data_IF_421451286293
#
_entry.id   IF_421451286293
#
_cell.length_a   1.000
_cell.length_b   1.000
_cell.length_c   1.000
_cell.angle_alpha   90.00
_cell.angle_beta   90.00
_cell.angle_gamma   90.00
#
_symmetry.space_group_name_H-M   'P 1'
#
loop_
_entity.id
_entity.type
_entity.pdbx_description
1 polymer ?
#
# COMPACT_ATOMS: atom_id res chain seq x y z
N UNK A 1 0.77 -8.04 -13.45
CA UNK A 1 0.79 -6.98 -13.76
C UNK A 1 2.00 -6.32 -14.43
N UNK A 2 3.63 -6.08 -13.95
CA UNK A 2 5.08 -5.57 -13.44
C UNK A 2 5.52 -6.46 -14.65
N UNK A 3 5.29 -8.26 -14.46
CA UNK A 3 5.94 -9.11 -15.17
C UNK A 3 5.36 -9.39 -16.72
N UNK A 4 3.94 -8.86 -17.07
CA UNK A 4 3.77 -9.01 -18.56
C UNK A 4 3.84 -7.66 -19.41
N UNK A 5 3.98 -6.68 -18.53
CA UNK A 5 4.20 -5.11 -19.02
C UNK A 5 5.76 -4.73 -19.75
N UNK A 6 6.74 -5.57 -19.14
CA UNK A 6 8.14 -5.33 -19.30
C UNK A 6 8.40 -6.79 -19.94
N UNK A 7 7.85 -7.43 -20.45
CA UNK A 7 7.68 -8.94 -21.12
C UNK A 7 8.98 -8.35 -22.40
N UNK A 8 8.16 -7.10 -23.40
CA UNK A 8 8.83 -6.31 -24.16
C UNK A 8 9.34 -5.38 -23.80
N UNK A 9 11.18 -5.82 -24.18
CA UNK A 9 11.63 -4.73 -23.66
C UNK A 9 11.97 -3.77 -24.55
N UNK A 10 11.63 -3.91 -25.78
CA UNK A 10 11.33 -2.43 -26.88
C UNK A 10 11.02 -1.29 -26.44
N UNK A 11 10.24 -1.32 -25.58
CA UNK A 11 9.45 0.11 -25.24
C UNK A 11 9.48 0.21 -23.48
N UNK A 12 11.03 0.01 -23.26
CA UNK A 12 10.77 0.31 -21.90
C UNK A 12 10.22 1.50 -20.88
N UNK A 13 10.64 2.48 -21.42
CA UNK A 13 9.83 3.61 -21.28
C UNK A 13 8.74 3.88 -20.91
N UNK A 14 7.73 3.40 -22.05
CA UNK A 14 6.68 3.04 -22.26
C UNK A 14 5.41 2.24 -21.41
N UNK A 15 6.54 1.26 -21.08
CA UNK A 15 6.47 0.09 -20.16
C UNK A 15 6.23 0.62 -18.89
N UNK A 16 7.41 1.80 -18.21
CA UNK A 16 7.05 2.38 -16.86
C UNK A 16 6.27 3.07 -16.84
N UNK A 17 6.46 4.12 -17.62
CA UNK A 17 4.57 4.96 -18.05
C UNK A 17 3.27 4.76 -17.41
N UNK A 18 3.45 3.27 -18.50
CA UNK A 18 2.02 2.28 -18.16
C UNK A 18 1.62 1.37 -16.81
N UNK A 19 2.68 0.86 -16.15
CA UNK A 19 3.21 0.62 -15.05
C UNK A 19 2.97 1.48 -14.09
N UNK A 20 3.25 2.45 -13.99
CA UNK A 20 3.32 3.85 -13.16
C UNK A 20 1.41 4.14 -13.10
N UNK A 21 1.23 4.34 -14.28
CA UNK A 21 -0.46 4.88 -14.34
C UNK A 21 -1.01 3.53 -13.95
N UNK A 22 -1.33 2.43 -14.33
CA UNK A 22 -1.97 1.30 -13.78
C UNK A 22 -1.98 1.11 -12.14
N UNK A 23 -0.90 1.21 -11.78
CA UNK A 23 -0.31 1.37 -10.16
C UNK A 23 -1.17 2.12 -9.65
N UNK A 24 -1.09 3.43 -9.94
CA UNK A 24 -1.03 4.74 -8.95
C UNK A 24 -3.14 5.06 -9.54
N UNK A 25 -3.34 4.67 -10.54
CA UNK A 25 -4.99 4.44 -10.96
C UNK A 25 -5.62 3.23 -9.87
N UNK A 26 -5.11 2.44 -10.38
CA UNK A 26 -5.51 0.55 -8.84
C UNK A 26 -5.81 1.07 -7.74
N UNK A 27 -4.60 1.92 -7.36
CA UNK A 27 -4.30 2.31 -5.86
C UNK A 27 -5.68 3.24 -5.48
N UNK A 28 -5.40 4.40 -6.51
CA UNK A 28 -6.67 5.30 -6.17
C UNK A 28 -7.97 5.21 -6.35
N UNK A 29 -8.75 4.27 -7.40
CA UNK A 29 -9.72 3.23 -7.52
C UNK A 29 -10.11 2.76 -5.96
N UNK A 30 -9.13 1.49 -5.74
CA UNK A 30 -9.30 0.77 -4.47
C UNK A 30 -9.50 1.73 -3.01
N UNK A 31 -9.11 3.64 -2.81
CA UNK A 31 -9.20 3.95 -2.02
C UNK A 31 -10.56 4.04 -2.11
N UNK A 32 -11.02 4.58 -3.35
CA UNK A 32 -12.25 5.14 -3.60
C UNK A 32 -12.98 4.14 -3.35
N UNK A 33 -13.56 3.04 -3.55
CA UNK A 33 -13.85 1.73 -3.19
C UNK A 33 -14.22 1.54 -2.27
N UNK A 34 -13.32 1.51 -1.02
CA UNK A 34 -12.85 0.71 0.35
C UNK A 34 -13.51 2.31 0.71
N UNK A 35 -13.64 3.48 0.48
CA UNK A 35 -14.70 4.37 1.02
C UNK A 35 -16.10 4.02 0.91
N UNK A 36 -16.40 3.63 0.08
CA UNK A 36 -17.80 3.54 -0.64
C UNK A 36 -18.36 2.56 0.33
N UNK A 37 -17.51 1.56 0.03
CA UNK A 37 -18.10 -0.10 0.89
C UNK A 37 -18.36 0.16 2.19
N UNK A 38 -17.05 1.12 3.30
CA UNK A 38 -16.89 1.53 4.44
C UNK A 38 -17.80 2.26 4.82
N UNK A 39 -17.68 3.40 4.05
CA UNK A 39 -18.94 4.44 4.73
C UNK A 39 -20.17 4.53 4.12
N UNK A 40 -20.47 3.99 2.47
CA UNK A 40 -21.74 3.70 1.96
C UNK A 40 -21.73 5.48 1.18
N UNK A 41 -23.41 5.76 0.59
CA UNK A 41 -23.58 6.73 -0.31
C UNK A 41 -23.37 8.43 1.12
N UNK A 42 -23.86 8.11 2.08
CA UNK A 42 -23.74 8.69 2.95
C UNK A 42 -22.60 9.82 3.33
N UNK A 43 -21.15 8.83 3.32
CA UNK A 43 -19.89 9.84 3.30
C UNK A 43 -19.59 10.88 2.21
N UNK A 44 -20.60 10.35 1.41
CA UNK A 44 -20.63 11.71 -0.27
C UNK A 44 -21.45 12.72 0.13
N UNK A 45 -22.86 12.07 0.64
CA UNK A 45 -24.11 13.21 1.10
C UNK A 45 -23.72 13.86 1.62
N UNK A 46 -22.63 13.97 3.28
CA UNK A 46 -22.54 14.58 4.18
C UNK A 46 -21.05 15.53 3.44
N UNK A 47 -20.18 15.22 2.03
CA UNK A 47 -19.20 15.98 2.05
C UNK A 47 -19.73 16.98 0.77
N UNK A 48 -20.73 16.58 0.13
CA UNK A 48 -21.78 17.16 -0.78
C UNK A 48 -22.20 18.64 0.14
N UNK A 49 -22.86 18.61 1.11
CA UNK A 49 -23.37 19.50 1.77
C UNK A 49 -22.45 19.87 3.03
N UNK A 50 -21.74 19.54 3.34
CA UNK A 50 -20.48 20.52 3.49
C UNK A 50 -19.13 21.50 2.70
N UNK A 51 -19.41 21.01 1.70
CA UNK A 51 -18.77 21.59 0.15
C UNK A 51 -19.57 22.78 -0.28
N UNK A 52 -21.52 22.09 -0.02
CA UNK A 52 -22.30 23.47 -0.95
C UNK A 52 -22.39 24.31 0.05
N UNK A 53 -22.16 23.71 1.76
CA UNK A 53 -22.01 25.26 2.63
C UNK A 53 -20.99 25.89 2.92
N UNK A 54 -19.60 25.35 2.96
CA UNK A 54 -18.51 26.39 2.64
C UNK A 54 -18.62 27.30 1.25
N UNK A 55 -18.99 26.70 0.11
CA UNK A 55 -19.19 27.82 -1.44
C UNK A 55 -20.38 28.42 -1.18
N UNK A 56 -21.08 28.43 -0.10
CA UNK A 56 -22.62 29.45 0.06
C UNK A 56 -23.34 29.13 -1.48
N UNK A 57 -23.51 27.96 -2.28
CA UNK A 57 -24.21 27.68 -3.34
C UNK A 57 -25.36 27.08 -2.81
N UNK A 58 -26.05 28.04 -4.02
CA UNK A 58 -27.69 27.61 -3.84
C UNK A 58 -28.23 26.37 -4.52
N UNK A 59 -27.45 25.70 -5.56
CA UNK A 59 -27.71 24.63 -6.41
C UNK A 59 -27.40 23.08 -5.93
N UNK A 60 -27.63 22.22 -6.06
CA UNK A 60 -27.26 20.80 -5.29
C UNK A 60 -26.30 20.59 -6.56
N UNK A 61 -25.10 20.69 -6.20
CA UNK A 61 -23.71 20.17 -7.13
C UNK A 61 -23.24 19.20 -7.14
N UNK A 62 -23.09 17.74 -7.55
CA UNK A 62 -22.63 16.60 -7.22
C UNK A 62 -20.92 16.85 -6.88
N UNK A 63 -20.60 17.96 -5.56
CA UNK A 63 -18.90 18.08 -5.69
C UNK A 63 -18.00 16.58 -5.13
N UNK A 64 -18.91 15.65 -5.06
CA UNK A 64 -18.24 14.29 -5.16
C UNK A 64 -17.49 13.48 -5.69
N UNK A 65 -18.26 13.77 -6.93
CA UNK A 65 -17.94 13.42 -8.15
C UNK A 65 -16.77 14.56 -8.80
N UNK A 66 -17.30 15.53 -8.70
CA UNK A 66 -16.08 16.25 -8.99
C UNK A 66 -14.64 15.94 -8.71
N UNK A 67 -14.83 16.00 -7.01
CA UNK A 67 -14.24 15.21 -6.14
C UNK A 67 -13.34 14.17 -6.82
N UNK A 68 -13.90 13.31 -7.28
CA UNK A 68 -13.09 12.00 -6.92
C UNK A 68 -12.81 11.77 -8.47
N UNK A 69 -13.00 12.76 -9.73
CA UNK A 69 -12.42 13.17 -11.22
C UNK A 69 -11.06 13.99 -10.75
N UNK A 70 -11.02 15.28 -10.14
CA UNK A 70 -10.14 15.44 -9.52
C UNK A 70 -8.77 14.74 -8.71
N UNK A 71 -9.27 14.08 -8.15
CA UNK A 71 -8.15 12.76 -7.17
C UNK A 71 -7.81 12.27 -8.33
N UNK A 72 -8.46 11.66 -9.41
CA UNK A 72 -7.69 10.45 -10.19
C UNK A 72 -6.84 11.24 -11.01
N UNK A 73 -7.53 12.44 -12.09
CA UNK A 73 -6.37 13.17 -12.69
C UNK A 73 -5.48 13.83 -11.89
N UNK A 74 -5.07 14.36 -10.25
CA UNK A 74 -3.85 14.13 -9.69
C UNK A 74 -2.84 12.74 -9.88
N UNK A 75 -3.76 11.52 -9.69
CA UNK A 75 -2.69 10.40 -9.77
C UNK A 75 -2.49 10.22 -10.88
N UNK A 76 -3.55 10.64 -12.18
CA UNK A 76 -2.57 10.42 -13.66
C UNK A 76 -1.39 11.50 -13.55
N UNK A 77 -1.50 12.67 -13.92
CA UNK A 77 -0.39 13.17 -13.90
C UNK A 77 0.72 12.87 -12.72
N UNK A 78 0.51 12.33 -11.73
CA UNK A 78 1.69 11.90 -10.82
C UNK A 78 2.75 10.49 -11.47
N UNK A 79 1.35 9.57 -11.88
CA UNK A 79 1.69 8.43 -12.98
C UNK A 79 2.46 9.05 -14.07
N UNK A 80 2.24 9.67 -14.22
CA UNK A 80 3.17 10.25 -15.92
C UNK A 80 4.30 10.83 -15.59
N UNK A 81 4.89 11.62 -14.46
CA UNK A 81 5.62 12.10 -13.64
C UNK A 81 6.76 10.98 -13.62
N UNK A 82 6.21 9.89 -12.82
CA UNK A 82 6.86 8.59 -11.92
C UNK A 82 7.40 7.64 -12.90
N UNK A 83 6.69 7.31 -13.70
CA UNK A 83 6.40 6.85 -15.33
C UNK A 83 7.30 7.27 -15.95
N UNK A 84 8.10 8.36 -16.63
CA UNK A 84 9.22 9.25 -16.96
C UNK A 84 10.17 8.93 -16.79
N UNK A 85 10.11 9.58 -14.62
CA UNK A 85 11.72 9.47 -14.40
C UNK A 85 11.91 8.36 -14.52
N UNK A 86 11.39 7.06 -13.92
CA UNK A 86 11.64 5.57 -13.73
C UNK A 86 12.21 5.12 -15.33
N UNK A 87 11.58 5.56 -16.25
CA UNK A 87 12.60 5.32 -17.27
C UNK A 87 13.48 5.77 -18.42
N UNK A 88 14.06 6.57 -17.30
CA UNK A 88 15.09 7.34 -17.55
C UNK A 88 16.26 6.79 -16.19
N UNK A 89 15.67 6.21 -15.26
CA UNK A 89 16.59 5.80 -14.32
C UNK A 89 17.78 5.18 -14.49
N UNK A 90 17.67 4.20 -15.62
CA UNK A 90 18.81 3.36 -16.17
C UNK A 90 19.86 3.84 -16.63
N UNK A 91 20.01 4.83 -17.33
CA UNK A 91 20.98 5.71 -17.68
C UNK A 91 21.62 7.06 -16.92
N UNK A 92 20.67 7.02 -15.55
CA UNK A 92 21.36 7.90 -14.50
C UNK A 92 21.96 7.07 -13.73
N UNK A 93 21.99 5.96 -13.40
CA UNK A 93 22.52 4.67 -12.72
C UNK A 93 23.86 4.98 -13.11
N UNK A 94 23.94 4.33 -14.24
CA UNK A 94 25.50 4.45 -15.03
C UNK A 94 26.08 5.38 -14.74
N UNK A 95 25.89 6.94 -15.07
CA UNK A 95 26.78 7.94 -14.39
C UNK A 95 26.77 7.82 -12.87
N UNK A 96 25.98 7.20 -12.41
CA UNK A 96 26.08 7.42 -10.56
C UNK A 96 27.29 6.33 -10.16
N UNK A 97 26.89 5.33 -10.83
CA UNK A 97 27.99 4.12 -10.38
C UNK A 97 29.29 5.01 -10.16
N UNK A 98 29.69 5.60 -11.13
CA UNK A 98 31.19 5.77 -11.16
C UNK A 98 31.92 7.37 -10.12
N UNK A 99 30.33 7.84 -9.16
CA UNK A 99 30.71 8.72 -8.43
C UNK A 99 30.74 7.68 -6.82
N UNK A 100 30.08 7.13 -6.99
CA UNK A 100 29.40 6.18 -5.82
C UNK A 100 30.38 5.15 -5.30
N UNK A 101 30.85 4.28 -6.21
CA UNK A 101 32.16 3.17 -6.17
C UNK A 101 32.51 3.23 -4.70
N UNK A 102 32.96 4.34 -4.15
CA UNK A 102 33.49 4.55 -2.77
C UNK A 102 32.45 3.73 -1.91
N UNK A 103 31.14 3.18 -2.03
CA UNK A 103 29.96 3.44 -1.43
C UNK A 103 29.23 1.63 -1.68
N UNK A 104 30.43 1.23 -2.18
CA UNK A 104 30.18 -0.08 -2.10
C UNK A 104 30.05 -1.50 -1.34
N UNK A 105 29.51 -1.95 -1.34
CA UNK A 105 28.95 -2.71 0.01
C UNK A 105 29.44 -4.38 -0.33
N UNK A 106 30.11 -4.37 0.38
CA UNK A 106 30.43 -6.08 -0.26
C UNK A 106 29.74 -7.47 0.49
N UNK A 107 29.35 -8.60 -0.34
CA UNK A 107 28.73 -9.45 0.08
C UNK A 107 28.82 -10.41 1.00
N UNK A 108 30.09 -10.02 1.43
CA UNK A 108 30.66 -11.49 3.13
C UNK A 108 30.03 -10.63 3.97
N UNK A 109 29.67 -9.67 4.15
CA UNK A 109 29.88 -8.65 5.72
C UNK A 109 27.99 -8.64 5.77
N UNK A 110 27.35 -9.67 5.26
CA UNK A 110 25.35 -9.97 5.15
C UNK A 110 25.26 -10.63 6.26
N UNK A 111 25.83 -11.65 6.52
CA UNK A 111 25.57 -12.91 7.39
C UNK A 111 24.87 -12.57 8.88
N UNK A 112 24.43 -11.44 9.29
CA UNK A 112 24.42 -11.87 11.13
C UNK A 112 23.18 -11.04 11.34
N UNK A 113 21.62 -11.06 10.96
CA UNK A 113 20.71 -10.62 11.71
C UNK A 113 19.53 -11.84 11.58
N UNK A 114 19.65 -12.71 13.30
CA UNK A 114 18.07 -13.28 13.20
C UNK A 114 17.67 -12.85 13.43
N UNK A 115 16.31 -12.39 12.91
CA UNK A 115 14.70 -11.55 13.46
C UNK A 115 14.37 -12.55 14.53
N UNK A 116 13.92 -11.92 15.27
CA UNK A 116 13.35 -12.40 16.50
C UNK A 116 12.19 -12.56 16.46
N UNK A 117 11.37 -13.61 16.58
CA UNK A 117 9.96 -13.70 16.89
C UNK A 117 9.03 -12.86 18.16
N UNK A 118 8.39 -11.63 17.79
CA UNK A 118 7.82 -11.04 18.63
C UNK A 118 6.62 -11.80 18.91
N UNK A 119 6.13 -13.09 20.24
CA UNK A 119 5.31 -13.45 20.23
C UNK A 119 4.13 -12.69 20.48
N UNK A 120 3.01 -12.58 19.94
CA UNK A 120 1.93 -11.21 19.70
C UNK A 120 0.89 -12.00 20.84
N UNK A 121 0.67 -11.27 21.99
CA UNK A 121 -0.49 -11.96 22.81
C UNK A 121 -1.84 -11.94 22.06
N UNK A 122 -2.79 -12.72 22.89
CA UNK A 122 -3.37 -13.34 22.36
C UNK A 122 -4.86 -13.04 22.41
N UNK A 123 -5.20 -12.68 23.67
CA UNK A 123 -5.77 -12.31 24.29
C UNK A 123 -7.02 -11.26 23.98
N UNK A 124 -6.28 -9.40 23.38
CA UNK A 124 -6.80 -9.29 22.91
C UNK A 124 -7.69 -9.23 21.45
N UNK A 125 -7.87 -10.58 20.64
CA UNK A 125 -8.28 -10.80 19.88
C UNK A 125 -10.06 -11.37 20.25
N UNK A 126 -9.97 -11.62 21.50
CA UNK A 126 -11.54 -12.53 22.08
C UNK A 126 -12.38 -10.75 22.34
N UNK A 127 -11.77 -9.83 23.16
CA UNK A 127 -12.60 -8.63 23.52
C UNK A 127 -13.17 -8.30 21.99
N UNK A 128 -11.95 -7.63 21.43
CA UNK A 128 -12.65 -7.29 19.98
C UNK A 128 -13.79 -8.43 19.13
N UNK A 129 -13.84 -9.31 19.17
CA UNK A 129 -14.93 -10.50 18.47
C UNK A 129 -15.98 -9.86 19.24
N UNK A 130 -15.81 -9.91 20.73
CA UNK A 130 -17.06 -10.04 21.80
C UNK A 130 -18.06 -8.74 20.96
N UNK A 131 -17.03 -7.37 20.94
CA UNK A 131 -17.53 -6.10 20.71
C UNK A 131 -18.24 -6.27 19.27
N UNK A 132 -17.44 -6.52 18.12
CA UNK A 132 -18.38 -6.64 16.81
C UNK A 132 -19.52 -7.46 17.04
N UNK A 133 -19.77 -8.65 17.82
CA UNK A 133 -21.26 -8.90 17.77
C UNK A 133 -22.15 -8.39 19.01
N UNK A 134 -21.64 -7.43 19.73
CA UNK A 134 -22.46 -6.47 20.08
C UNK A 134 -23.29 -5.43 19.20
N UNK A 135 -21.87 -4.72 18.85
CA UNK A 135 -22.49 -3.47 17.77
C UNK A 135 -22.96 -4.16 16.16
N UNK A 136 -23.22 -5.80 16.02
CA UNK A 136 -23.88 -5.97 14.59
C UNK A 136 -25.27 -6.31 15.60
N UNK A 137 -25.27 -6.85 16.39
CA UNK A 137 -27.07 -7.50 17.29
C UNK A 137 -27.67 -5.79 17.46
N UNK A 138 -26.90 -4.89 17.88
CA UNK A 138 -27.49 -3.25 18.09
C UNK A 138 -28.15 -2.61 16.58
N UNK A 139 -26.52 -3.20 15.71
CA UNK A 139 -27.38 -2.69 14.62
C UNK A 139 -28.60 -3.32 13.49
N UNK A 140 -28.51 -4.47 14.11
CA UNK A 140 -29.76 -5.22 13.26
C UNK A 140 -30.78 -5.02 14.10
N UNK A 141 -31.07 -5.02 15.40
CA UNK A 141 -31.98 -4.51 16.26
C UNK A 141 -32.85 -3.10 16.01
N UNK A 142 -32.22 -2.57 15.55
CA UNK A 142 -32.21 -0.86 15.07
C UNK A 142 -32.41 -1.00 13.47
N UNK A 143 -32.06 -1.58 12.89
CA UNK A 143 -32.52 -2.13 11.43
C UNK A 143 -34.03 -2.77 11.22
N UNK A 144 -34.34 -4.05 12.26
CA UNK A 144 -35.72 -4.01 12.16
C UNK A 144 -36.58 -3.86 13.04
N UNK A 145 -36.44 -2.32 13.63
CA UNK A 145 -37.17 -1.85 14.77
C UNK A 145 -37.75 -2.01 15.83
N UNK A 146 -36.86 -3.51 16.31
CA UNK A 146 -37.25 -4.61 17.53
C UNK A 146 -37.34 -3.77 18.82
N UNK A 147 -38.12 -2.68 19.14
CA UNK A 147 -38.13 -2.39 20.53
C UNK A 147 -37.72 -0.51 20.52
N UNK A 148 -37.32 0.13 21.27
CA UNK A 148 -36.61 1.49 21.61
C UNK A 148 -35.39 1.59 20.88
N UNK A 149 -35.11 2.12 19.65
CA UNK A 149 -33.63 2.16 19.24
C UNK A 149 -32.42 2.96 19.91
N UNK A 150 -31.91 1.97 20.73
CA UNK A 150 -30.74 1.53 21.22
C UNK A 150 -29.80 2.92 20.73
N UNK A 151 -29.71 2.68 19.12
CA UNK A 151 -28.61 3.64 18.69
C UNK A 151 -29.30 4.87 18.21
N UNK A 152 -27.89 5.88 18.34
CA UNK A 152 -28.83 7.35 18.18
C UNK A 152 -29.25 7.29 16.65
N UNK A 153 -30.44 8.13 16.47
CA UNK A 153 -30.93 8.23 15.00
C UNK A 153 -29.90 9.21 14.13
N UNK A 154 -28.93 9.71 14.80
CA UNK A 154 -28.18 10.81 14.24
C UNK A 154 -27.29 9.98 13.00
N UNK A 155 -27.81 10.44 11.57
CA UNK A 155 -26.92 10.11 10.41
C UNK A 155 -25.51 10.00 10.24
N UNK A 156 -24.64 10.72 11.14
CA UNK A 156 -23.07 11.03 11.94
C UNK A 156 -22.47 9.73 12.68
N UNK A 157 -23.95 9.29 13.60
CA UNK A 157 -23.05 8.08 14.80
C UNK A 157 -23.69 6.46 13.75
N UNK A 158 -24.33 6.68 13.02
CA UNK A 158 -25.09 5.94 12.14
C UNK A 158 -23.73 5.45 10.60
N UNK A 159 -22.87 6.27 10.41
CA UNK A 159 -22.36 5.93 9.94
C UNK A 159 -21.00 5.63 10.25
N UNK A 160 -20.14 5.95 11.38
CA UNK A 160 -19.32 5.35 12.39
C UNK A 160 -19.84 4.02 12.77
N UNK A 161 -20.95 3.60 13.54
CA UNK A 161 -20.56 2.72 13.99
C UNK A 161 -20.77 1.51 12.41
N UNK A 162 -21.40 2.01 11.65
CA UNK A 162 -21.47 1.07 10.18
C UNK A 162 -19.71 0.87 9.68
N UNK A 163 -19.06 1.59 10.06
CA UNK A 163 -17.59 1.38 9.32
C UNK A 163 -16.94 0.74 10.26
N UNK A 164 -17.10 1.06 11.88
CA UNK A 164 -16.62 -0.07 12.48
C UNK A 164 -16.76 -1.38 12.57
N UNK A 165 -18.07 -1.61 12.25
CA UNK A 165 -18.81 -2.76 12.03
C UNK A 165 -18.28 -3.94 10.67
N UNK A 166 -18.14 -3.04 9.84
CA UNK A 166 -17.25 -3.25 8.33
C UNK A 166 -15.71 -3.50 8.33
N UNK A 167 -15.64 -2.66 9.05
CA UNK A 167 -13.50 -2.69 9.34
C UNK A 167 -13.60 -4.13 10.43
N UNK A 168 -13.98 -4.14 11.46
CA UNK A 168 -13.50 -5.37 12.44
C UNK A 168 -14.19 -6.60 11.87
N UNK A 169 -15.87 -6.68 10.71
CA UNK A 169 -15.74 -8.09 9.90
C UNK A 169 -14.78 -8.57 8.64
N UNK A 170 -14.10 -7.43 8.50
CA UNK A 170 -13.04 -7.73 7.66
C UNK A 170 -11.72 -8.07 8.06
N UNK A 171 -11.05 -7.50 9.19
CA UNK A 171 -10.31 -8.35 10.35
C UNK A 171 -10.39 -9.71 11.08
N UNK A 172 -11.56 -10.08 11.34
CA UNK A 172 -11.94 -11.24 11.91
C UNK A 172 -12.21 -11.91 10.65
N UNK A 173 -13.16 -12.14 9.72
CA UNK A 173 -13.23 -12.42 8.41
C UNK A 173 -12.70 -13.26 7.45
N UNK A 174 -12.47 -11.68 7.10
CA UNK A 174 -11.56 -11.45 5.30
C UNK A 174 -10.18 -12.04 5.64
N UNK A 175 -9.60 -11.16 6.48
CA UNK A 175 -8.42 -11.31 6.66
C UNK A 175 -7.50 -12.70 6.76
N UNK A 176 -8.43 -13.83 8.02
CA UNK A 176 -8.08 -14.86 7.86
C UNK A 176 -8.25 -15.87 6.86
N UNK A 177 -9.58 -16.12 6.27
CA UNK A 177 -9.82 -16.54 4.98
C UNK A 177 -8.98 -15.89 4.24
N UNK A 178 -8.57 -15.00 3.65
CA UNK A 178 -7.36 -14.33 2.40
C UNK A 178 -6.42 -15.06 2.71
N UNK A 179 -5.76 -15.23 4.18
CA UNK A 179 -4.67 -15.59 4.32
C UNK A 179 -4.28 -17.15 4.17
N UNK A 180 -5.94 -17.89 4.69
CA UNK A 180 -6.08 -19.03 4.32
C UNK A 180 -5.78 -19.73 2.82
N UNK A 181 -6.51 -18.65 2.26
CA UNK A 181 -6.67 -18.93 0.44
C UNK A 181 -4.95 -18.99 -0.04
N UNK A 182 -4.31 -18.01 -0.08
CA UNK A 182 -3.17 -17.58 -0.10
C UNK A 182 -2.27 -18.58 0.15
N UNK A 183 -2.43 -18.77 1.69
CA UNK A 183 -1.46 -19.89 1.77
C UNK A 183 -1.45 -21.33 0.66
N UNK A 184 -2.89 -21.41 0.63
CA UNK A 184 -3.21 -23.02 -0.02
C UNK A 184 -2.82 -22.44 -1.82
N UNK A 185 -3.17 -21.84 -2.00
CA UNK A 185 -2.11 -21.30 -3.06
C UNK A 185 -0.74 -21.40 -3.16
N UNK A 186 -0.28 -21.04 -2.60
CA UNK A 186 1.51 -20.25 -2.46
C UNK A 186 1.75 -21.87 -2.17
N UNK A 187 1.15 -22.77 -1.50
CA UNK A 187 1.44 -24.13 -1.21
C UNK A 187 1.49 -25.35 -2.11
N UNK A 188 -0.01 -25.06 -3.07
CA UNK A 188 0.03 -25.71 -4.26
C UNK A 188 1.29 -25.21 -5.57
N UNK A 189 1.35 -23.75 -5.43
CA UNK A 189 2.38 -23.67 -5.73
C UNK A 189 3.94 -23.89 -5.83
N UNK A 190 4.00 -24.12 -4.77
CA UNK A 190 5.12 -24.45 -3.80
C UNK A 190 5.82 -25.79 -4.42
N UNK A 191 5.47 -27.30 -5.21
CA UNK A 191 5.91 -27.90 -5.92
C UNK A 191 6.94 -27.94 -6.79
N UNK A 192 6.41 -26.71 -7.61
CA UNK A 192 6.41 -25.85 -8.94
C UNK A 192 7.84 -24.98 -8.93
N UNK A 193 7.33 -24.30 -7.96
CA UNK A 193 8.37 -22.25 -7.38
C UNK A 193 9.12 -22.81 -6.22
N UNK A 194 9.21 -23.64 -5.69
CA UNK A 194 9.93 -23.64 -4.56
C UNK A 194 11.09 -22.94 -4.15
N UNK A 195 11.95 -23.47 -5.25
CA UNK A 195 13.00 -22.41 -5.76
C UNK A 195 13.33 -21.35 -5.43
N UNK A 196 12.10 -20.68 -7.06
CA UNK A 196 12.05 -19.57 -6.74
C UNK A 196 11.55 -18.57 -5.42
N UNK A 197 10.94 -18.86 -4.73
CA UNK A 197 10.32 -18.62 -3.81
C UNK A 197 11.26 -18.77 -2.50
N UNK A 198 11.87 -19.76 -1.87
CA UNK A 198 12.85 -19.53 -1.21
C UNK A 198 14.34 -18.52 -1.58
N UNK A 199 14.29 -18.79 -3.20
CA UNK A 199 15.43 -17.24 -3.50
C UNK A 199 14.92 -16.00 -2.83
N UNK A 200 13.65 -15.91 -3.02
CA UNK A 200 12.85 -14.69 -3.04
C UNK A 200 13.28 -14.44 -1.29
N UNK A 201 13.25 -15.64 -0.57
CA UNK A 201 13.17 -15.20 1.29
C UNK A 201 14.65 -15.18 1.68
N UNK A 202 15.43 -15.49 0.91
CA UNK A 202 16.85 -15.54 1.16
C UNK A 202 17.05 -14.17 1.07
N UNK A 203 16.08 -13.81 0.16
CA UNK A 203 17.56 -12.25 -0.47
C UNK A 203 16.53 -11.03 0.55
N UNK A 204 15.47 -11.75 1.21
CA UNK A 204 14.88 -10.51 2.25
C UNK A 204 16.11 -9.91 3.52
N UNK A 205 17.08 -10.76 4.35
CA UNK A 205 17.93 -10.36 4.77
C UNK A 205 19.22 -9.55 4.23
N UNK A 206 19.36 -9.76 3.16
CA UNK A 206 20.28 -9.18 2.48
C UNK A 206 19.78 -7.36 2.13
N UNK A 207 18.70 -7.22 1.73
CA UNK A 207 18.16 -5.81 1.20
C UNK A 207 17.62 -5.37 3.04
N UNK A 208 17.69 -6.41 4.10
CA UNK A 208 17.33 -5.72 4.95
C UNK A 208 18.68 -4.89 5.75
N UNK A 209 20.20 -5.64 5.28
CA UNK A 209 21.23 -5.32 5.82
C UNK A 209 21.91 -4.14 4.54
N UNK A 210 21.28 -4.23 3.63
CA UNK A 210 21.88 -3.21 2.45
C UNK A 210 21.03 -1.79 2.51
N UNK A 211 19.97 -1.74 3.46
CA UNK A 211 19.43 -0.63 3.79
C UNK A 211 20.01 0.10 4.82
N UNK A 212 20.04 -1.01 5.74
CA UNK A 212 21.08 -0.57 6.97
C UNK A 212 22.18 0.33 6.75
N UNK A 213 23.04 -0.84 6.31
CA UNK A 213 24.40 0.33 5.71
C UNK A 213 24.46 1.55 4.70
N UNK A 214 23.35 1.19 4.23
CA UNK A 214 23.31 2.86 3.33
C UNK A 214 22.67 3.72 3.88
N UNK A 215 21.89 3.45 4.88
CA UNK A 215 21.43 4.66 5.72
C UNK A 215 23.14 4.94 6.56
N UNK A 216 23.73 4.01 7.20
CA UNK A 216 25.39 4.43 7.72
C UNK A 216 26.00 5.21 6.76
N UNK A 217 26.24 4.69 5.73
CA UNK A 217 26.89 5.40 4.63
C UNK A 217 26.55 7.31 4.61
N UNK A 218 25.35 7.59 4.35
CA UNK A 218 24.69 8.54 3.99
C UNK A 218 25.19 9.67 5.64
N UNK A 219 25.14 9.08 6.61
CA UNK A 219 25.72 9.97 7.86
C UNK A 219 26.26 11.07 7.17
N UNK A 220 27.45 10.81 6.55
CA UNK A 220 28.28 11.84 6.13
C UNK A 220 27.59 13.44 5.65
N UNK A 221 26.02 13.18 5.08
CA UNK A 221 25.14 14.72 4.84
C UNK A 221 24.26 14.52 5.88
N UNK A 222 24.25 16.00 5.89
CA UNK A 222 22.81 16.12 6.56
C UNK A 222 21.61 16.34 6.04
N UNK A 223 20.32 16.24 6.79
CA UNK A 223 18.82 16.59 6.31
C UNK A 223 18.96 16.06 5.45
N UNK A 224 18.12 16.38 4.13
CA UNK A 224 17.74 16.36 2.93
C UNK A 224 18.51 15.79 2.24
N UNK A 225 20.17 16.57 2.14
CA UNK A 225 21.18 15.28 1.63
C UNK A 225 21.58 13.94 2.04
N UNK A 226 21.59 13.95 3.18
CA UNK A 226 21.46 12.49 3.56
C UNK A 226 20.42 11.74 3.17
N UNK A 227 18.96 12.28 3.03
CA UNK A 227 17.79 11.30 2.24
C UNK A 227 18.24 10.70 1.20
N UNK A 228 18.70 12.21 0.18
CA UNK A 228 19.19 11.85 -1.26
C UNK A 228 20.32 10.89 -1.25
N UNK A 229 21.59 10.97 -0.42
CA UNK A 229 22.60 9.94 -0.54
C UNK A 229 22.22 8.76 -0.52
N UNK A 230 21.45 8.51 0.58
CA UNK A 230 21.14 7.17 0.89
C UNK A 230 20.53 6.43 -0.46
N UNK A 231 19.43 7.10 -0.54
CA UNK A 231 18.83 6.76 -2.01
C UNK A 231 19.46 6.23 -3.29
N UNK A 232 20.28 7.12 -3.75
CA UNK A 232 21.90 6.65 -4.34
C UNK A 232 22.86 5.26 -3.98
N UNK A 233 22.75 5.37 -2.96
CA UNK A 233 23.60 4.12 -2.32
C UNK A 233 22.91 3.01 -2.30
N UNK A 234 21.68 2.53 -2.03
CA UNK A 234 20.45 1.90 -2.00
C UNK A 234 20.34 1.86 -3.27
N UNK A 235 19.94 2.39 -3.90
CA UNK A 235 19.90 1.90 -5.43
C UNK A 235 21.16 1.70 -6.24
N UNK A 236 22.13 2.00 -6.08
CA UNK A 236 23.77 1.63 -6.89
C UNK A 236 23.70 -0.06 -6.24
N UNK A 237 23.88 0.27 -4.64
CA UNK A 237 24.22 -1.60 -4.38
C UNK A 237 23.35 -2.36 -4.60
N UNK A 238 21.49 -2.22 -5.09
CA UNK A 238 20.62 -3.22 -5.48
C UNK A 238 20.93 -3.41 -6.50
N UNK A 239 21.29 -2.62 -7.52
CA UNK A 239 21.32 -2.98 -9.05
C UNK A 239 22.70 -3.60 -9.40
N UNK A 240 23.85 -3.45 -8.26
CA UNK A 240 25.29 -3.88 -8.80
C UNK A 240 25.56 -5.21 -8.26
N UNK A 241 24.50 -5.80 -7.27
CA UNK A 241 24.58 -7.27 -6.64
C UNK A 241 25.07 -8.34 -7.57
N UNK A 242 26.25 -9.01 -7.70
CA UNK A 242 26.38 -9.96 -8.63
C UNK A 242 25.38 -11.08 -8.69
N UNK A 243 24.58 -10.65 -9.86
CA UNK A 243 23.83 -11.58 -10.11
C UNK A 243 22.44 -10.90 -10.63
N UNK A 244 22.25 -9.86 -10.74
CA UNK A 244 21.11 -9.17 -11.76
C UNK A 244 21.91 -9.33 -13.11
N UNK A 245 22.49 -9.82 -13.68
CA UNK A 245 22.89 -9.81 -15.16
C UNK A 245 21.95 -11.11 -15.68
N UNK A 246 20.33 -10.61 -15.64
CA UNK A 246 19.00 -11.43 -16.35
C UNK A 246 18.44 -10.82 -17.59
#
# INVERSE_FOLDING_TARGET
MGELLFWNRKNYKLACITFALLALLESALQRILILTIVYGNDIWTVFNKFVQKLMGAASITNYSYLFIISYLLLHVVTALFVGITMGRLPQKLSSMYNLLEKYSIAPAEISNTTLSQIKRKRRGKMVLLFILVILLLMYIQTFFKIGEPILPQNQLLRIIIRSIIIILSWYFFISPVLKKWLRKWLMNKKQQSARQVQQVVNLLPTMQNMIAKSWTYSAEKKYFKRLFLFFQILLVNTFNTPGSSV
#
